data_IF_364773081131
#
_entry.id   IF_364773081131
#
_cell.length_a   1.000
_cell.length_b   1.000
_cell.length_c   1.000
_cell.angle_alpha   90.00
_cell.angle_beta   90.00
_cell.angle_gamma   90.00
#
_symmetry.space_group_name_H-M   'P 1'
#
loop_
_entity.id
_entity.type
_entity.pdbx_description
1 polymer ?
#
# COMPACT_ATOMS: atom_id res chain seq x y z
N UNK A 1 -23.53 4.06 23.61
CA UNK A 1 -23.03 5.36 22.60
C UNK A 1 -23.62 4.61 21.19
N UNK A 2 -24.23 4.94 20.59
CA UNK A 2 -24.87 4.72 19.18
C UNK A 2 -23.44 5.08 18.11
N UNK A 3 -22.52 4.20 17.17
CA UNK A 3 -21.42 4.44 16.58
C UNK A 3 -21.99 5.73 16.06
N UNK A 4 -21.14 6.90 15.56
CA UNK A 4 -21.44 7.47 14.69
C UNK A 4 -21.71 6.80 13.16
N UNK A 5 -22.49 7.73 12.21
CA UNK A 5 -22.45 7.63 10.86
C UNK A 5 -21.20 8.44 9.88
N UNK A 6 -20.75 7.68 8.47
CA UNK A 6 -19.64 8.15 8.17
C UNK A 6 -20.21 9.11 7.03
N UNK A 7 -19.61 10.28 7.05
CA UNK A 7 -20.19 11.27 5.73
C UNK A 7 -19.55 10.70 4.54
N UNK A 8 -19.97 10.80 3.40
CA UNK A 8 -19.80 10.42 2.21
C UNK A 8 -20.14 11.85 1.27
N UNK A 9 -20.01 13.04 1.36
CA UNK A 9 -20.26 14.10 1.53
C UNK A 9 -18.80 14.90 0.41
N UNK A 10 -17.76 14.35 0.94
CA UNK A 10 -16.64 14.69 0.32
C UNK A 10 -15.93 13.04 -0.73
N UNK A 11 -14.98 12.85 -2.00
CA UNK A 11 -14.42 12.26 -2.42
C UNK A 11 -13.57 11.61 -1.60
N UNK A 12 -13.33 9.93 -1.36
CA UNK A 12 -12.41 9.65 -0.76
C UNK A 12 -11.60 9.09 -1.19
N UNK A 13 -10.21 9.28 -0.66
CA UNK A 13 -8.87 9.15 -1.79
C UNK A 13 -7.85 8.49 -0.87
N UNK A 14 -7.25 7.29 -1.02
CA UNK A 14 -6.47 6.48 -0.19
C UNK A 14 -4.74 7.65 -0.76
N UNK A 15 -4.29 7.82 0.46
CA UNK A 15 -2.91 8.36 0.37
C UNK A 15 -2.18 7.08 1.44
N UNK A 16 -0.98 7.70 1.08
CA UNK A 16 0.16 6.85 2.29
C UNK A 16 2.00 7.86 2.00
N UNK A 17 2.24 7.71 3.28
CA UNK A 17 4.00 7.88 2.94
C UNK A 17 4.50 6.61 2.95
N UNK A 18 5.27 6.59 1.91
CA UNK A 18 6.68 6.17 1.45
C UNK A 18 8.11 6.66 2.03
N UNK A 19 9.08 5.86 1.64
CA UNK A 19 10.44 6.72 1.58
C UNK A 19 11.28 5.43 3.22
N UNK A 20 12.85 5.48 2.94
CA UNK A 20 13.37 5.40 3.32
C UNK A 20 13.22 5.41 4.87
N UNK A 21 13.73 4.46 5.94
CA UNK A 21 13.94 4.37 7.65
C UNK A 21 14.38 5.86 7.98
N UNK A 22 13.99 6.25 9.26
CA UNK A 22 14.16 7.76 9.87
C UNK A 22 14.44 9.12 8.23
N UNK A 23 13.87 8.84 7.61
CA UNK A 23 13.56 10.04 6.93
C UNK A 23 11.88 10.94 7.53
N UNK A 24 11.59 10.07 8.37
CA UNK A 24 10.44 11.37 9.15
C UNK A 24 9.04 11.26 8.39
N UNK A 25 8.50 9.71 8.37
CA UNK A 25 7.39 9.35 7.26
C UNK A 25 5.85 9.53 8.52
N UNK A 26 6.00 9.17 9.48
CA UNK A 26 5.43 9.01 10.64
C UNK A 26 5.19 10.13 11.47
N UNK A 27 6.82 10.73 11.54
CA UNK A 27 6.41 12.39 12.15
C UNK A 27 5.64 12.92 10.84
N UNK A 28 5.97 13.02 9.81
CA UNK A 28 5.11 13.45 8.53
C UNK A 28 3.25 13.25 8.71
N UNK A 29 3.45 12.40 9.13
CA UNK A 29 1.65 11.75 9.18
C UNK A 29 0.90 12.76 10.05
N UNK A 30 1.72 12.43 11.61
CA UNK A 30 1.10 13.30 12.92
C UNK A 30 1.48 14.54 12.89
N UNK A 31 2.28 15.50 11.83
CA UNK A 31 2.27 16.73 11.65
C UNK A 31 0.67 17.23 11.17
N UNK A 32 0.91 16.55 9.83
CA UNK A 32 -0.26 16.52 9.15
C UNK A 32 -1.41 16.55 9.66
N UNK A 33 -1.97 15.29 10.62
CA UNK A 33 -2.89 15.53 11.79
C UNK A 33 -3.56 16.44 12.64
N UNK A 34 -1.96 17.24 12.94
CA UNK A 34 -1.79 18.46 13.76
C UNK A 34 -2.61 19.48 13.35
N UNK A 35 -1.74 19.84 12.08
CA UNK A 35 -2.16 21.14 11.39
C UNK A 35 -3.47 20.84 10.95
N UNK A 36 -4.19 20.00 9.93
CA UNK A 36 -5.55 20.09 9.85
C UNK A 36 -6.87 19.80 11.19
N UNK A 37 -5.98 19.16 12.30
CA UNK A 37 -6.82 19.69 13.34
C UNK A 37 -6.84 20.95 13.93
N UNK A 38 -5.87 21.53 13.65
CA UNK A 38 -6.25 23.19 13.82
C UNK A 38 -7.25 23.70 13.14
N UNK A 39 -7.57 23.43 12.07
CA UNK A 39 -8.57 23.70 10.99
C UNK A 39 -9.97 23.06 11.69
N UNK A 40 -10.17 22.16 12.32
CA UNK A 40 -11.26 21.33 12.53
C UNK A 40 -11.64 20.26 11.29
N UNK A 41 -10.53 19.65 10.51
CA UNK A 41 -10.36 18.87 9.49
C UNK A 41 -9.46 17.57 10.20
N UNK A 42 -9.62 17.62 11.45
CA UNK A 42 -8.54 16.00 11.63
C UNK A 42 -8.70 16.02 13.11
N UNK A 43 -8.74 14.53 13.92
CA UNK A 43 -8.39 14.52 14.72
C UNK A 43 -6.85 14.15 14.59
N UNK A 44 -5.64 15.05 16.18
CA UNK A 44 -4.94 14.97 16.62
C UNK A 44 -4.27 13.39 16.83
N UNK A 45 -3.34 12.83 15.92
CA UNK A 45 -2.75 11.85 16.05
C UNK A 45 -1.37 12.06 16.44
N UNK A 46 -1.11 11.36 17.74
CA UNK A 46 0.38 11.29 18.14
C UNK A 46 1.13 10.53 17.48
N UNK A 47 2.56 10.41 17.61
CA UNK A 47 3.69 9.30 16.95
C UNK A 47 3.01 8.17 17.37
N UNK A 48 3.59 8.22 18.91
CA UNK A 48 2.82 7.11 19.64
C UNK A 48 1.60 6.45 19.52
N UNK A 49 0.66 6.86 18.95
CA UNK A 49 -0.53 6.57 18.99
C UNK A 49 -0.97 5.65 17.37
N UNK A 50 0.07 6.33 15.99
CA UNK A 50 0.49 5.73 14.78
C UNK A 50 1.52 4.37 15.14
N UNK A 51 2.31 4.62 15.92
CA UNK A 51 3.13 3.65 16.43
C UNK A 51 3.30 2.87 17.30
N UNK A 52 2.00 2.28 17.53
CA UNK A 52 1.39 1.56 18.93
C UNK A 52 2.01 0.61 18.64
N UNK A 53 2.33 -0.61 18.59
CA UNK A 53 3.30 -1.69 18.65
C UNK A 53 4.10 -1.49 19.76
N UNK A 54 4.15 -2.54 20.83
CA UNK A 54 5.35 -2.58 22.08
C UNK A 54 6.55 -2.75 21.13
N UNK A 55 7.01 -3.16 19.88
CA UNK A 55 8.17 -3.29 19.26
C UNK A 55 8.42 -2.51 18.40
N UNK A 56 7.24 -1.74 18.08
CA UNK A 56 7.30 -0.21 17.18
C UNK A 56 8.20 1.26 18.00
N UNK A 57 7.52 0.87 19.30
CA UNK A 57 8.31 1.19 20.47
C UNK A 57 9.42 1.65 21.10
N UNK A 58 9.74 0.50 21.16
CA UNK A 58 11.33 -0.83 21.61
C UNK A 58 12.18 0.37 20.79
N UNK A 59 12.10 -0.01 19.39
CA UNK A 59 13.07 0.06 17.97
C UNK A 59 12.74 1.04 17.70
N UNK A 60 12.01 2.17 17.92
CA UNK A 60 11.89 3.54 16.93
C UNK A 60 11.36 3.23 15.69
N UNK A 61 10.97 2.39 14.99
CA UNK A 61 10.68 2.39 13.44
C UNK A 61 9.23 1.84 13.30
N UNK A 62 8.87 2.47 12.59
CA UNK A 62 7.17 1.57 11.99
C UNK A 62 7.08 -0.07 11.43
N UNK A 63 6.70 -0.73 11.91
CA UNK A 63 6.61 -2.20 11.55
C UNK A 63 5.13 -2.66 10.76
N UNK A 64 4.29 -2.22 11.12
CA UNK A 64 3.22 -2.15 10.45
C UNK A 64 2.37 -1.18 9.80
N UNK A 65 1.52 -1.55 8.65
CA UNK A 65 1.11 -0.15 8.08
C UNK A 65 -0.04 0.57 9.27
N UNK A 66 -0.17 1.58 9.52
CA UNK A 66 -0.93 2.62 10.68
C UNK A 66 -2.26 3.10 9.35
N UNK A 67 -3.25 3.22 10.09
CA UNK A 67 -4.00 4.45 9.17
C UNK A 67 -4.95 5.04 9.55
N UNK A 68 -5.02 6.28 9.07
CA UNK A 68 -4.80 7.47 9.52
C UNK A 68 -5.71 7.87 8.89
N UNK A 69 -6.76 9.04 9.74
CA UNK A 69 -8.00 9.44 8.60
C UNK A 69 -8.21 11.40 9.25
N UNK A 70 -8.23 12.01 7.88
CA UNK A 70 -8.49 13.25 7.87
C UNK A 70 -8.94 13.64 6.70
N UNK A 71 -9.23 15.07 6.55
CA UNK A 71 -9.96 15.42 5.51
C UNK A 71 -9.06 17.11 5.19
N UNK A 72 -9.34 17.38 3.79
CA UNK A 72 -9.10 19.07 3.67
C UNK A 72 -10.67 19.28 3.39
N UNK A 73 -10.65 20.65 2.70
CA UNK A 73 -11.81 21.17 2.10
C UNK A 73 -12.91 20.73 1.21
N UNK A 74 -11.90 20.12 0.47
CA UNK A 74 -12.06 19.21 -0.84
C UNK A 74 -12.56 17.69 -0.64
N UNK A 75 -11.32 17.07 -0.28
CA UNK A 75 -11.32 15.57 -0.05
C UNK A 75 -11.48 14.88 1.34
N UNK A 76 -11.82 13.42 1.44
CA UNK A 76 -11.45 12.66 2.79
C UNK A 76 -10.72 11.93 2.44
N UNK A 77 -9.72 11.58 3.51
CA UNK A 77 -8.67 10.52 3.46
C UNK A 77 -8.23 9.40 4.21
N UNK A 78 -7.94 8.52 3.56
CA UNK A 78 -7.26 7.47 4.25
C UNK A 78 -6.00 7.47 4.12
N UNK A 79 -4.73 7.69 5.14
CA UNK A 79 -3.72 7.64 4.84
C UNK A 79 -3.18 6.43 5.72
N UNK A 80 -2.42 5.52 4.86
CA UNK A 80 -1.33 4.45 5.56
C UNK A 80 -0.36 4.82 5.42
N UNK A 81 0.53 4.92 6.84
CA UNK A 81 1.67 5.31 7.23
C UNK A 81 2.49 3.77 6.84
N UNK A 82 3.34 3.63 6.15
CA UNK A 82 4.79 2.65 5.47
C UNK A 82 5.72 2.40 6.49
N UNK A 83 5.76 1.02 6.70
CA UNK A 83 7.14 0.79 6.69
C UNK A 83 8.18 1.37 6.24
N UNK A 84 9.16 1.95 6.62
CA UNK A 84 10.56 2.45 5.82
C UNK A 84 11.89 1.42 5.85
N UNK A 85 11.42 0.09 7.00
CA UNK A 85 12.72 -0.80 6.85
C UNK A 85 12.42 -2.08 5.73
N UNK A 86 14.09 -2.72 5.28
CA UNK A 86 13.70 -2.95 4.43
C UNK A 86 13.23 -4.57 5.03
N UNK A 87 13.36 -5.23 6.17
CA UNK A 87 12.95 -6.25 6.79
C UNK A 87 11.00 -6.11 6.36
N UNK A 88 10.73 -5.12 6.32
CA UNK A 88 9.09 -5.41 6.57
C UNK A 88 8.33 -4.82 5.44
N UNK A 89 9.22 -4.79 4.08
CA UNK A 89 9.06 -4.47 2.51
C UNK A 89 7.46 -5.27 2.44
N UNK A 90 7.21 -6.44 2.90
CA UNK A 90 5.85 -6.74 2.61
C UNK A 90 4.94 -6.14 3.27
N UNK A 91 4.78 -5.43 4.41
CA UNK A 91 3.69 -4.78 5.05
C UNK A 91 3.47 -3.48 3.94
N UNK A 92 4.96 -3.06 3.69
CA UNK A 92 5.17 -1.72 2.77
C UNK A 92 4.07 -2.20 1.14
N UNK A 93 4.54 -3.06 0.85
CA UNK A 93 3.39 -3.78 -0.68
C UNK A 93 2.15 -3.75 -0.02
N UNK A 94 2.09 -4.14 0.59
CA UNK A 94 0.22 -4.58 1.34
C UNK A 94 -0.44 -2.81 1.61
N UNK A 95 0.75 -2.03 2.31
CA UNK A 95 -0.19 -0.67 2.29
C UNK A 95 -0.14 -0.09 0.86
N UNK A 96 0.99 0.18 -0.18
CA UNK A 96 1.29 0.91 -1.08
C UNK A 96 0.47 -0.02 -2.52
N UNK A 97 -0.41 -0.94 -2.37
CA UNK A 97 -1.62 -1.61 -3.39
C UNK A 97 -2.92 -0.84 -2.33
N UNK A 98 -2.91 -0.02 -1.61
CA UNK A 98 -4.14 0.46 -1.00
C UNK A 98 -4.51 1.70 -1.86
N UNK A 99 -3.10 2.83 -2.03
CA UNK A 99 -3.10 3.62 -2.37
C UNK A 99 -3.02 4.11 -3.54
N UNK A 100 -4.02 5.10 -3.97
CA UNK A 100 -4.50 5.74 -4.84
C UNK A 100 -3.63 7.51 -5.26
N UNK A 101 -2.23 7.84 -4.58
CA UNK A 101 -1.82 8.19 -4.50
C UNK A 101 -0.41 8.54 -3.33
N UNK A 102 0.48 8.66 -3.65
CA UNK A 102 1.46 8.20 -2.10
C UNK A 102 2.56 9.47 -2.00
N UNK A 103 3.08 10.12 -0.76
CA UNK A 103 3.78 11.24 -0.40
C UNK A 103 5.15 10.16 -0.45
N UNK A 104 6.40 10.63 -1.09
CA UNK A 104 7.78 10.13 -0.87
C UNK A 104 7.86 11.48 -0.09
N UNK A 105 8.42 10.45 1.01
CA UNK A 105 9.28 11.06 2.11
C UNK A 105 10.64 11.07 1.64
N UNK A 106 11.56 12.30 1.83
CA UNK A 106 13.03 12.20 1.59
C UNK A 106 13.56 13.05 2.62
N UNK A 107 14.43 12.63 3.36
CA UNK A 107 15.59 13.53 4.03
C UNK A 107 16.40 14.34 3.25
N UNK A 108 16.18 15.90 3.23
CA UNK A 108 17.60 16.62 3.17
C UNK A 108 18.66 16.67 3.22
N UNK A 109 18.96 15.93 4.78
CA UNK A 109 20.08 15.69 4.72
C UNK A 109 21.07 14.56 4.17
N UNK A 110 20.42 13.60 4.09
CA UNK A 110 20.90 12.26 3.56
C UNK A 110 20.37 12.38 1.82
N UNK A 111 19.25 13.05 1.19
CA UNK A 111 19.12 12.59 0.25
C UNK A 111 18.44 10.96 -0.57
N UNK A 112 18.10 10.63 -1.94
CA UNK A 112 17.00 8.96 -2.18
C UNK A 112 18.66 8.14 -1.84
N UNK A 113 17.91 7.60 -0.33
CA UNK A 113 18.66 6.47 -0.13
C UNK A 113 17.97 4.57 -0.47
N UNK A 114 18.89 4.04 -0.28
CA UNK A 114 18.38 2.17 -1.30
C UNK A 114 16.66 1.91 -0.56
N UNK A 115 16.64 2.77 0.34
CA UNK A 115 14.89 2.03 0.73
C UNK A 115 14.05 2.80 -0.50
N UNK A 116 14.02 4.23 -0.15
CA UNK A 116 13.63 5.37 -1.15
C UNK A 116 13.20 4.74 -2.77
N UNK A 117 14.72 4.29 -3.24
CA UNK A 117 14.85 3.46 -4.45
C UNK A 117 13.72 2.50 -4.64
N UNK A 118 13.58 1.56 -3.63
CA UNK A 118 12.57 0.04 -3.46
C UNK A 118 11.36 0.73 -3.39
N UNK A 119 11.13 1.84 -2.78
CA UNK A 119 9.47 2.05 -2.58
C UNK A 119 9.33 2.89 -3.83
N UNK A 120 9.94 3.46 -4.52
CA UNK A 120 8.99 3.93 -5.58
C UNK A 120 9.15 2.87 -6.88
N UNK A 121 9.95 1.87 -6.67
CA UNK A 121 9.76 0.88 -7.56
C UNK A 121 8.73 -0.03 -7.32
N UNK A 122 8.30 -0.45 -5.98
CA UNK A 122 7.32 -1.15 -5.53
C UNK A 122 5.97 -0.26 -5.73
N UNK A 123 6.09 0.80 -5.18
CA UNK A 123 4.72 1.90 -5.78
C UNK A 123 4.36 1.84 -7.63
N UNK A 124 5.44 2.17 -8.23
CA UNK A 124 4.93 1.81 -9.54
C UNK A 124 4.41 0.64 -9.90
N UNK A 125 5.71 -0.73 -9.25
CA UNK A 125 4.72 -1.80 -9.65
C UNK A 125 2.99 -2.28 -9.08
N UNK A 126 3.01 -1.79 -7.79
CA UNK A 126 1.49 -2.01 -7.14
C UNK A 126 0.22 -1.16 -8.26
N UNK A 127 0.80 -0.22 -8.68
CA UNK A 127 0.03 0.63 -9.63
C UNK A 127 -0.50 2.21 -9.15
N UNK A 128 0.49 2.33 -7.87
CA UNK A 128 0.03 3.93 -7.45
C UNK A 128 0.60 4.87 -8.77
N UNK A 129 -0.27 5.91 -9.06
CA UNK A 129 -0.32 6.00 -10.37
C UNK A 129 0.35 7.53 -10.29
N UNK A 130 0.47 8.52 -9.62
CA UNK A 130 1.17 9.63 -8.87
C UNK A 130 1.70 9.84 -7.92
N UNK A 131 2.71 10.72 -7.38
CA UNK A 131 3.27 10.89 -6.21
C UNK A 131 3.70 12.10 -6.19
N UNK A 132 3.69 12.91 -4.47
CA UNK A 132 3.95 14.12 -4.63
C UNK A 132 5.42 13.87 -3.30
N UNK A 133 6.64 14.93 -3.32
CA UNK A 133 7.17 14.74 -2.40
C UNK A 133 7.49 15.13 -1.54
N UNK A 134 7.92 15.54 -0.60
CA UNK A 134 8.14 15.96 0.81
C UNK A 134 9.63 16.29 1.18
N UNK A 135 10.47 17.06 1.02
CA UNK A 135 11.55 16.90 1.29
C UNK A 135 11.84 17.43 2.55
N UNK A 136 12.12 16.19 3.56
CA UNK A 136 12.01 16.80 4.89
C UNK A 136 13.26 16.61 5.70
N UNK A 137 13.29 17.89 6.63
CA UNK A 137 14.47 17.89 7.78
C UNK A 137 15.26 19.15 6.68
N UNK A 138 14.93 20.23 6.20
CA UNK A 138 15.62 21.10 5.52
C UNK A 138 15.65 22.13 5.99
N UNK A 139 15.19 21.98 7.54
CA UNK A 139 15.39 22.86 8.88
C UNK A 139 17.29 22.99 9.37
N UNK A 140 17.41 21.77 8.87
CA UNK A 140 18.79 21.04 9.28
C UNK A 140 19.75 21.17 7.96
N UNK A 141 19.51 21.88 6.82
CA UNK A 141 20.89 22.29 6.33
C UNK A 141 20.62 23.77 5.48
N UNK A 142 21.97 24.12 6.28
CA UNK A 142 22.10 25.80 5.96
C UNK A 142 22.55 26.09 4.41
N UNK A 143 22.94 25.21 3.56
CA UNK A 143 23.10 25.56 2.71
C UNK A 143 22.20 25.83 1.13
N UNK A 144 21.49 26.54 0.73
CA UNK A 144 20.52 26.17 -0.34
C UNK A 144 21.01 25.55 -1.52
N UNK A 145 22.11 25.40 -2.05
CA UNK A 145 22.46 24.94 -3.31
C UNK A 145 22.65 23.11 -2.94
N UNK A 146 22.81 22.84 -1.71
CA UNK A 146 22.83 21.64 -1.27
C UNK A 146 21.33 20.96 -1.25
N UNK A 147 20.62 22.00 -1.14
CA UNK A 147 18.90 21.74 -1.11
C UNK A 147 18.34 21.22 -2.53
N UNK A 148 18.69 22.64 -3.79
CA UNK A 148 18.54 22.14 -4.77
C UNK A 148 18.99 20.95 -5.63
N UNK A 149 20.62 20.54 -5.21
CA UNK A 149 21.32 19.31 -5.50
C UNK A 149 20.29 18.15 -5.30
N UNK A 150 19.59 17.73 -4.17
CA UNK A 150 19.00 16.56 -3.00
C UNK A 150 17.66 17.03 -4.22
N UNK A 151 16.84 17.87 -4.89
CA UNK A 151 16.07 18.09 -5.34
C UNK A 151 15.83 16.97 -6.32
N UNK A 152 17.06 17.90 -7.41
CA UNK A 152 17.96 17.12 -8.75
C UNK A 152 17.70 15.80 -8.68
N UNK A 153 18.13 15.26 -7.82
CA UNK A 153 18.75 14.07 -7.43
C UNK A 153 17.20 13.00 -7.33
N UNK A 154 16.25 13.55 -6.94
CA UNK A 154 14.85 13.16 -6.34
C UNK A 154 14.24 12.81 -8.18
N UNK A 155 14.28 14.27 -8.32
CA UNK A 155 13.63 14.09 -10.33
C UNK A 155 14.24 13.63 -10.92
N UNK A 156 15.74 13.15 -11.04
CA UNK A 156 16.08 11.86 -11.92
C UNK A 156 15.79 10.39 -11.26
N UNK A 157 16.03 10.50 -10.19
CA UNK A 157 14.97 9.12 -9.43
C UNK A 157 14.05 8.80 -9.96
N UNK A 158 12.84 10.01 -10.51
CA UNK A 158 12.05 9.45 -10.13
C UNK A 158 11.48 9.69 -11.78
N UNK A 159 12.03 9.80 -12.55
CA UNK A 159 12.10 10.05 -13.88
C UNK A 159 12.74 8.42 -14.93
N UNK A 160 13.72 7.83 -13.76
CA UNK A 160 14.50 6.38 -14.12
C UNK A 160 13.02 5.56 -13.64
N UNK A 161 12.26 5.70 -13.36
CA UNK A 161 11.11 4.66 -12.58
C UNK A 161 9.76 4.98 -13.71
N UNK A 162 9.59 5.91 -14.32
CA UNK A 162 8.49 6.14 -15.50
C UNK A 162 7.32 7.01 -14.72
N UNK A 163 7.79 7.57 -13.51
CA UNK A 163 6.94 8.49 -12.94
C UNK A 163 7.82 10.29 -13.54
N UNK A 164 6.89 11.23 -13.62
CA UNK A 164 6.98 12.50 -14.18
C UNK A 164 7.70 13.12 -13.57
N UNK A 165 8.99 13.13 -12.92
CA UNK A 165 10.17 13.63 -11.74
C UNK A 165 10.09 14.85 -12.44
N UNK A 166 9.81 15.52 -13.56
CA UNK A 166 9.87 17.61 -13.89
C UNK A 166 9.20 17.93 -13.37
N UNK A 167 7.94 17.52 -13.64
CA UNK A 167 6.82 18.18 -13.28
C UNK A 167 5.82 17.47 -11.41
N UNK A 168 6.59 16.59 -11.09
CA UNK A 168 5.97 16.43 -10.31
C UNK A 168 6.19 17.60 -8.35
N UNK A 169 5.29 17.98 -7.64
CA UNK A 169 5.53 18.96 -7.02
C UNK A 169 6.28 18.09 -5.96
N UNK A 170 7.46 18.94 -5.07
CA UNK A 170 8.49 18.82 -4.41
C UNK A 170 8.43 19.79 -3.44
N UNK A 171 7.83 19.44 -2.10
CA UNK A 171 8.04 20.50 -1.42
C UNK A 171 8.86 20.34 -0.28
N UNK A 172 9.61 21.64 -0.13
CA UNK A 172 10.63 21.88 1.37
C UNK A 172 10.37 21.83 2.67
N UNK A 173 10.42 21.31 3.54
CA UNK A 173 9.75 21.25 4.82
C UNK A 173 10.65 20.56 5.98
N UNK A 174 10.53 21.27 6.92
CA UNK A 174 10.08 20.39 7.97
C UNK A 174 9.08 19.47 8.57
N UNK A 175 9.05 18.28 8.72
CA UNK A 175 7.52 17.93 9.58
C UNK A 175 7.77 17.66 11.35
N UNK A 176 8.86 17.99 11.44
CA UNK A 176 9.06 18.03 12.87
C UNK A 176 8.92 19.90 13.71
N UNK A 177 9.38 20.55 12.86
CA UNK A 177 8.71 21.90 12.85
C UNK A 177 7.47 22.15 12.83
N UNK A 178 6.88 21.68 11.98
CA UNK A 178 5.12 21.43 11.70
C UNK A 178 4.68 21.07 12.94
N UNK A 179 5.05 19.92 13.37
CA UNK A 179 4.61 19.49 14.48
C UNK A 179 4.64 20.24 16.11
N UNK A 180 6.00 20.99 16.16
CA UNK A 180 6.18 21.81 17.38
C UNK A 180 5.31 23.03 17.12
N UNK A 181 4.24 23.62 15.98
CA UNK A 181 3.68 24.65 15.23
C UNK A 181 4.83 25.50 15.11
N UNK A 182 5.68 25.42 14.79
CA UNK A 182 6.53 26.53 14.19
C UNK A 182 5.90 27.37 12.45
N UNK A 183 5.62 28.24 12.30
CA UNK A 183 4.96 28.81 11.17
C UNK A 183 5.47 28.49 9.96
N UNK A 184 6.98 27.88 9.71
CA UNK A 184 7.46 27.94 8.58
C UNK A 184 6.91 26.01 8.29
N UNK A 185 6.74 25.45 9.14
CA UNK A 185 6.62 24.07 9.22
C UNK A 185 5.28 23.57 8.87
N UNK A 186 4.51 24.57 9.65
CA UNK A 186 3.24 24.43 9.49
C UNK A 186 2.61 24.69 7.87
N UNK A 187 3.34 25.50 7.48
CA UNK A 187 2.84 26.59 6.15
C UNK A 187 3.43 25.32 5.01
N UNK A 188 4.54 24.69 5.13
CA UNK A 188 5.47 23.39 4.59
C UNK A 188 4.04 21.89 4.28
N UNK A 189 3.49 21.85 5.15
CA UNK A 189 1.96 21.13 5.77
C UNK A 189 1.28 21.80 4.71
N UNK A 190 0.48 22.78 4.84
CA UNK A 190 -0.40 22.99 4.29
C UNK A 190 -0.16 22.78 2.91
N UNK A 191 1.31 23.53 2.24
CA UNK A 191 1.57 23.58 0.74
C UNK A 191 1.28 22.04 0.50
N UNK A 192 2.10 21.00 1.16
CA UNK A 192 2.02 19.30 0.64
C UNK A 192 0.61 18.96 0.26
N UNK A 193 -0.48 19.62 1.25
CA UNK A 193 -2.04 18.96 1.45
C UNK A 193 -2.72 19.60 -0.18
N UNK A 194 -2.44 20.77 0.11
CA UNK A 194 -2.81 21.47 -1.52
C UNK A 194 -2.35 20.77 -2.90
N UNK A 195 -0.76 20.73 -2.61
CA UNK A 195 -0.31 19.71 -3.40
C UNK A 195 -0.93 18.42 -3.88
N UNK A 196 -1.07 17.64 -3.09
CA UNK A 196 -1.98 16.13 -3.11
C UNK A 196 -3.24 16.71 -3.68
N UNK A 197 -3.98 17.40 -2.99
CA UNK A 197 -4.87 17.84 -3.52
C UNK A 197 -5.50 18.11 -4.96
N UNK A 198 -4.80 18.87 -5.30
CA UNK A 198 -4.36 19.47 -6.86
C UNK A 198 -3.89 18.20 -7.87
N UNK A 199 -2.90 17.24 -7.23
CA UNK A 199 -1.57 16.25 -7.93
C UNK A 199 -1.99 15.03 -8.43
N UNK A 200 -2.93 14.79 -7.17
CA UNK A 200 -3.28 13.37 -7.38
C UNK A 200 -4.58 13.12 -7.75
N UNK A 201 -4.96 12.73 -8.92
CA UNK A 201 -6.22 12.56 -9.86
C UNK A 201 -7.40 12.06 -8.53
N UNK A 202 -8.55 12.19 -9.20
CA UNK A 202 -9.44 11.28 -8.01
C UNK A 202 -9.72 10.16 -8.47
N UNK A 203 -9.81 8.78 -8.13
CA UNK A 203 -9.27 7.60 -8.57
C UNK A 203 -10.46 7.23 -8.65
N UNK A 204 -10.80 6.65 -10.07
CA UNK A 204 -12.01 5.96 -10.98
C UNK A 204 -12.36 4.56 -10.17
N UNK A 205 -13.61 4.11 -9.53
CA UNK A 205 -13.71 3.24 -8.55
C UNK A 205 -14.52 2.21 -9.61
N UNK A 206 -14.18 0.95 -9.48
CA UNK A 206 -14.20 -0.54 -9.94
C UNK A 206 -15.83 -1.00 -8.91
N UNK A 207 -17.19 -0.14 -9.34
CA UNK A 207 -18.56 0.08 -8.38
C UNK A 207 -19.10 -1.32 -8.70
N UNK A 208 -18.95 -1.12 -10.20
CA UNK A 208 -20.08 -1.94 -10.87
C UNK A 208 -19.57 -3.66 -10.98
N UNK A 209 -18.24 -4.08 -10.62
CA UNK A 209 -18.15 -5.50 -11.27
C UNK A 209 -18.46 -5.82 -9.54
N UNK A 210 -18.29 -7.41 -9.70
CA UNK A 210 -18.76 -8.17 -8.53
C UNK A 210 -17.63 -7.83 -7.07
N UNK A 211 -18.13 -7.72 -6.03
CA UNK A 211 -17.27 -7.33 -4.54
C UNK A 211 -16.07 -8.26 -4.37
N UNK A 212 -15.12 -7.50 -4.03
CA UNK A 212 -13.91 -8.18 -3.80
C UNK A 212 -13.02 -7.68 -2.71
N UNK A 213 -12.73 -7.78 -1.48
CA UNK A 213 -11.71 -7.81 -0.63
C UNK A 213 -10.50 -8.30 -0.50
N UNK A 214 -9.00 -7.86 -0.64
CA UNK A 214 -8.22 -8.76 0.51
C UNK A 214 -8.34 -8.65 1.94
N UNK A 215 -7.69 -9.28 2.71
CA UNK A 215 -7.89 -9.22 3.95
C UNK A 215 -6.38 -9.02 4.25
N UNK A 216 -6.47 -7.95 5.47
CA UNK A 216 -5.22 -7.09 5.52
C UNK A 216 -4.86 -8.07 7.04
N UNK A 217 -5.79 -7.25 7.61
CA UNK A 217 -5.97 -8.08 9.09
C UNK A 217 -7.73 -8.92 9.86
N UNK A 218 -7.21 -9.33 10.77
CA UNK A 218 -8.31 -9.97 11.75
C UNK A 218 -8.22 -10.02 12.96
N UNK A 219 -9.52 -9.25 13.44
CA UNK A 219 -9.55 -9.55 15.17
C UNK A 219 -11.10 -9.66 15.58
N UNK A 220 -11.19 -10.32 16.83
CA UNK A 220 -12.30 -9.95 17.14
C UNK A 220 -12.54 -9.29 18.21
N UNK A 221 -13.90 -9.05 18.22
CA UNK A 221 -14.71 -7.63 19.12
C UNK A 221 -15.89 -8.50 19.93
N UNK A 222 -15.36 -8.95 21.02
CA UNK A 222 -16.17 -9.43 22.40
C UNK A 222 -17.30 -8.83 22.20
N UNK A 223 -18.61 -9.72 21.95
CA UNK A 223 -19.76 -10.02 21.73
C UNK A 223 -20.30 -9.62 20.12
N UNK A 224 -19.51 -9.16 19.42
CA UNK A 224 -19.54 -8.81 17.96
C UNK A 224 -19.15 -9.81 16.70
N UNK A 225 -18.21 -10.80 17.53
CA UNK A 225 -17.73 -11.77 16.38
C UNK A 225 -16.28 -10.90 15.72
N UNK A 226 -16.14 -11.95 14.70
CA UNK A 226 -14.75 -11.23 13.74
C UNK A 226 -15.05 -10.61 12.92
N UNK A 227 -13.77 -9.65 12.80
CA UNK A 227 -13.72 -8.77 12.05
C UNK A 227 -12.97 -8.67 11.36
N UNK A 228 -13.02 -9.03 9.41
CA UNK A 228 -11.19 -8.82 8.69
C UNK A 228 -11.71 -7.16 8.33
N UNK A 229 -10.05 -6.84 7.89
CA UNK A 229 -9.92 -5.43 7.64
C UNK A 229 -9.58 -5.39 5.95
N UNK A 230 -9.63 -4.74 5.48
CA UNK A 230 -9.07 -4.68 4.30
C UNK A 230 -9.67 -3.63 3.24
N UNK A 231 -8.55 -2.92 1.89
CA UNK A 231 -9.58 -2.30 1.03
C UNK A 231 -10.49 -3.15 0.13
N UNK A 232 -11.32 -2.36 0.11
CA UNK A 232 -12.31 -3.08 -1.06
C UNK A 232 -11.63 -2.66 -2.47
N UNK A 233 -11.15 -3.62 -3.24
CA UNK A 233 -10.37 -3.61 -4.56
C UNK A 233 -11.60 -3.45 -5.60
N UNK A 234 -12.80 -3.98 -5.51
CA UNK A 234 -14.15 -3.84 -6.45
C UNK A 234 -15.34 -4.24 -5.85
N UNK A 235 -16.29 -3.50 -6.71
CA UNK A 235 -17.66 -3.88 -6.07
C UNK A 235 -18.33 -2.70 -5.13
N UNK A 236 -19.12 -3.13 -4.45
CA UNK A 236 -19.93 -2.57 -3.37
C UNK A 236 -20.29 -3.77 -2.34
N UNK A 237 -20.77 -3.86 -1.09
CA UNK A 237 -21.07 -4.49 -0.15
C UNK A 237 -21.87 -3.89 1.25
N UNK A 238 -23.26 -4.46 0.90
CA UNK A 238 -24.24 -4.12 2.43
C UNK A 238 -23.95 -5.23 3.32
N UNK A 239 -24.54 -4.41 4.06
CA UNK A 239 -25.01 -5.46 5.53
C UNK A 239 -26.16 -6.84 5.30
N UNK A 240 -26.15 -7.72 5.46
CA UNK A 240 -26.58 -8.76 5.14
C UNK A 240 -26.42 -9.57 3.81
N UNK A 241 -25.11 -9.04 3.13
CA UNK A 241 -24.70 -9.38 1.77
C UNK A 241 -23.99 -11.00 2.22
N UNK A 242 -24.19 -12.19 2.01
CA UNK A 242 -23.65 -13.35 1.61
C UNK A 242 -21.86 -13.29 1.27
N UNK A 243 -20.87 -13.72 1.79
CA UNK A 243 -19.78 -13.77 0.94
C UNK A 243 -18.85 -14.89 0.97
N UNK A 244 -18.04 -15.19 0.02
CA UNK A 244 -17.27 -16.49 -0.07
C UNK A 244 -15.67 -16.05 0.85
N UNK A 245 -15.11 -16.84 1.26
CA UNK A 245 -13.71 -16.70 2.00
C UNK A 245 -13.05 -17.40 1.26
N UNK A 246 -11.78 -17.05 0.23
CA UNK A 246 -10.80 -18.08 -0.22
C UNK A 246 -9.91 -17.52 -0.26
N UNK A 247 -8.45 -19.02 -0.29
CA UNK A 247 -7.21 -19.03 -0.65
C UNK A 247 -6.81 -18.90 0.92
N UNK A 248 -4.74 -19.31 0.42
CA UNK A 248 -4.32 -19.36 1.07
C UNK A 248 -4.23 -20.84 1.59
N UNK A 249 -4.87 -21.83 0.54
CA UNK A 249 -4.63 -23.25 0.41
C UNK A 249 -5.87 -23.91 1.55
N UNK A 250 -6.75 -23.07 2.13
CA UNK A 250 -7.94 -23.53 3.01
C UNK A 250 -8.79 -23.52 2.03
N UNK A 251 -9.80 -24.27 2.69
CA UNK A 251 -11.41 -24.85 2.46
C UNK A 251 -12.45 -23.42 2.41
N UNK A 252 -13.09 -23.50 0.79
CA UNK A 252 -13.88 -22.21 0.86
C UNK A 252 -14.81 -21.95 2.51
N UNK A 253 -14.58 -20.69 2.88
CA UNK A 253 -15.81 -20.44 3.83
C UNK A 253 -16.57 -19.37 3.27
N UNK A 254 -17.99 -19.63 3.86
CA UNK A 254 -18.93 -19.02 3.57
C UNK A 254 -19.32 -18.63 4.76
N UNK A 255 -19.98 -16.56 4.42
CA UNK A 255 -20.12 -16.21 5.89
C UNK A 255 -21.34 -14.92 5.35
N UNK A 256 -21.98 -14.06 6.29
CA UNK A 256 -22.90 -13.11 5.93
C UNK A 256 -21.97 -12.20 6.70
N UNK A 257 -21.98 -10.78 6.24
CA UNK A 257 -21.75 -9.15 6.34
C UNK A 257 -22.83 -8.58 7.25
N UNK A 258 -22.49 -8.80 9.03
CA UNK A 258 -23.63 -8.41 9.72
C UNK A 258 -23.06 -6.84 10.28
N UNK A 259 -22.03 -6.15 9.50
CA UNK A 259 -22.14 -4.74 9.37
C UNK A 259 -20.52 -3.91 8.90
N UNK A 260 -20.40 -3.10 8.29
CA UNK A 260 -19.69 -2.41 7.58
C UNK A 260 -19.45 -1.19 8.50
N UNK A 261 -17.55 -1.13 8.58
CA UNK A 261 -17.12 0.30 9.53
C UNK A 261 -15.86 0.48 8.94
N UNK A 262 -15.92 1.85 8.94
CA UNK A 262 -14.64 2.76 8.29
C UNK A 262 -14.41 3.79 9.56
N UNK A 263 -12.88 3.33 10.41
CA UNK A 263 -12.86 4.64 10.88
C UNK A 263 -13.32 5.00 11.92
N UNK A 264 -14.11 3.43 12.66
CA UNK A 264 -15.24 3.23 14.00
C UNK A 264 -16.19 3.62 13.98
N UNK A 265 -16.71 4.11 12.14
CA UNK A 265 -17.88 4.82 12.08
C UNK A 265 -18.88 3.68 11.05
N UNK A 266 -20.10 3.82 11.12
CA UNK A 266 -20.79 2.71 10.32
C UNK A 266 -21.05 3.64 9.38
N UNK A 267 -20.92 2.16 7.60
CA UNK A 267 -21.38 2.28 6.87
C UNK A 267 -22.57 1.89 6.80
N UNK A 268 -23.39 2.30 5.78
CA UNK A 268 -24.66 1.85 5.12
C UNK A 268 -24.18 0.91 4.17
N UNK A 269 -23.06 1.78 3.02
CA UNK A 269 -22.92 0.29 2.21
C UNK A 269 -21.37 0.39 2.24
N UNK A 270 -20.64 -0.11 1.66
CA UNK A 270 -18.92 -0.18 1.65
C UNK A 270 -18.98 -0.70 0.25
N UNK A 271 -18.15 0.61 -0.23
CA UNK A 271 -17.83 0.40 -2.25
C UNK A 271 -16.19 0.87 -2.61
N UNK A 272 -15.81 0.10 -3.51
CA UNK A 272 -14.36 0.26 -4.03
C UNK A 272 -13.36 1.45 -4.03
N UNK A 273 -12.74 1.27 -2.81
CA UNK A 273 -11.63 2.03 -2.81
C UNK A 273 -11.85 2.25 -1.41
N UNK A 274 -12.88 1.83 -0.56
CA UNK A 274 -12.97 2.17 0.83
C UNK A 274 -12.21 1.20 2.03
N UNK A 275 -11.27 1.37 2.60
CA UNK A 275 -11.12 1.36 3.73
C UNK A 275 -12.23 0.60 5.33
N UNK A 276 -12.47 -0.68 4.85
CA UNK A 276 -13.45 -1.25 5.64
C UNK A 276 -13.17 -2.31 6.89
N UNK A 277 -13.72 -2.21 7.91
CA UNK A 277 -13.88 -3.50 8.60
C UNK A 277 -15.12 -4.30 8.22
N UNK A 278 -15.41 -5.81 7.98
CA UNK A 278 -16.63 -6.23 7.65
C UNK A 278 -16.28 -7.21 8.87
N UNK A 279 -17.80 -6.81 9.57
CA UNK A 279 -18.02 -7.84 10.57
C UNK A 279 -18.44 -9.21 10.06
N UNK A 280 -18.30 -10.50 10.60
CA UNK A 280 -18.46 -11.94 9.58
C UNK A 280 -19.44 -12.60 10.54
N UNK A 281 -20.54 -12.95 10.05
CA UNK A 281 -21.30 -13.99 10.97
C UNK A 281 -20.24 -15.88 10.90
N UNK A 282 -20.49 -15.90 12.13
CA UNK A 282 -20.51 -17.53 12.21
C UNK A 282 -18.83 -17.46 11.61
N UNK A 283 -18.39 -16.90 11.62
CA UNK A 283 -16.32 -16.96 11.78
C UNK A 283 -15.33 -17.01 12.49
N UNK A 284 -14.71 -17.66 13.08
CA UNK A 284 -13.76 -17.82 14.26
C UNK A 284 -12.56 -16.98 13.39
N UNK A 285 -11.77 -16.09 14.41
CA UNK A 285 -10.72 -15.51 13.97
C UNK A 285 -9.74 -16.43 13.72
N UNK A 286 -9.91 -17.88 13.67
CA UNK A 286 -8.30 -18.50 13.33
C UNK A 286 -8.70 -19.26 12.08
N UNK A 287 -9.90 -19.25 11.09
CA UNK A 287 -10.35 -19.59 10.21
C UNK A 287 -9.96 -18.57 9.37
N UNK A 288 -9.88 -17.50 9.21
CA UNK A 288 -10.02 -16.22 8.10
C UNK A 288 -8.19 -15.72 8.59
N UNK A 289 -7.54 -15.67 7.94
CA UNK A 289 -6.32 -14.70 8.13
C UNK A 289 -5.90 -14.03 6.62
N UNK A 290 -4.80 -12.57 6.72
CA UNK A 290 -4.13 -12.27 6.25
C UNK A 290 -3.69 -12.99 4.80
N UNK A 291 -3.91 -12.37 3.45
CA UNK A 291 -3.63 -12.98 2.20
C UNK A 291 -4.90 -13.90 1.63
N UNK A 292 -6.20 -14.20 2.73
CA UNK A 292 -7.29 -14.49 1.84
C UNK A 292 -8.53 -13.25 1.11
N UNK A 293 -9.37 -14.01 0.49
CA UNK A 293 -9.60 -12.35 0.18
C UNK A 293 -11.44 -12.98 0.33
N UNK A 294 -11.84 -11.77 0.61
CA UNK A 294 -13.33 -11.72 0.62
C UNK A 294 -14.03 -11.23 -0.42
N UNK A 295 -15.21 -11.87 -1.48
CA UNK A 295 -16.01 -11.73 -2.24
C UNK A 295 -17.28 -12.04 -2.58
N UNK A 296 -17.77 -11.40 -3.36
CA UNK A 296 -19.18 -12.08 -3.61
C UNK A 296 -19.24 -13.74 -4.36
N UNK A 297 -20.12 -14.17 -3.98
CA UNK A 297 -20.24 -15.62 -3.98
C UNK A 297 -20.31 -16.26 -5.23
N UNK A 298 -18.87 -17.08 -5.79
CA UNK A 298 -18.88 -17.92 -6.77
C UNK A 298 -18.13 -16.96 -7.80
N UNK A 299 -17.60 -15.99 -7.41
CA UNK A 299 -16.85 -14.43 -8.32
C UNK A 299 -15.20 -14.91 -8.70
N UNK A 300 -14.71 -15.33 -7.66
CA UNK A 300 -13.60 -15.76 -7.70
C UNK A 300 -12.68 -17.55 -7.54
N UNK A 301 -12.22 -17.59 -7.82
CA UNK A 301 -11.49 -19.16 -7.23
C UNK A 301 -10.15 -18.84 -7.04
N UNK A 302 -10.05 -19.90 -5.99
CA UNK A 302 -8.25 -20.29 -5.95
C UNK A 302 -7.54 -21.22 -7.09
N UNK A 303 -6.41 -20.82 -7.38
CA UNK A 303 -5.35 -20.82 -8.34
C UNK A 303 -4.23 -21.54 -7.90
N UNK A 304 -3.30 -22.49 -8.08
CA UNK A 304 -1.84 -22.47 -8.08
C UNK A 304 -1.39 -22.24 -9.38
N UNK A 305 -1.85 -22.61 -10.71
CA UNK A 305 -1.11 -22.27 -11.19
C UNK A 305 -1.79 -21.49 -12.35
N UNK A 306 -0.44 -20.68 -13.28
CA UNK A 306 -1.23 -19.39 -14.29
C UNK A 306 0.58 -19.43 -15.12
N UNK A 307 0.08 -18.54 -16.57
CA UNK A 307 0.85 -18.31 -17.22
C UNK A 307 1.28 -16.83 -17.07
N UNK A 308 2.08 -16.03 -16.89
CA UNK A 308 2.39 -14.42 -16.59
C UNK A 308 3.20 -14.10 -17.41
N UNK A 309 3.04 -13.14 -17.91
CA UNK A 309 3.83 -11.64 -18.63
C UNK A 309 4.96 -11.11 -17.37
N UNK A 310 6.40 -11.40 -17.59
CA UNK A 310 7.06 -10.93 -16.58
C UNK A 310 8.34 -10.15 -16.81
N UNK A 311 9.25 -8.93 -16.59
CA UNK A 311 9.80 -8.22 -16.33
C UNK A 311 11.04 -8.72 -15.58
N UNK A 312 11.87 -8.97 -15.46
CA UNK A 312 13.18 -9.38 -14.79
C UNK A 312 13.85 -8.06 -14.63
N UNK A 313 14.34 -7.89 -13.35
CA UNK A 313 14.83 -5.93 -13.00
C UNK A 313 16.13 -5.96 -13.11
N UNK A 314 16.88 -5.61 -13.98
CA UNK A 314 18.73 -5.26 -14.33
C UNK A 314 19.13 -5.07 -12.62
N UNK A 315 20.57 -4.93 -12.50
CA UNK A 315 21.39 -4.49 -11.25
C UNK A 315 20.97 -3.50 -10.76
N UNK A 316 20.95 -2.30 -12.07
CA UNK A 316 20.85 -1.38 -11.82
C UNK A 316 19.32 -0.44 -11.12
N UNK A 317 18.39 -0.97 -11.60
CA UNK A 317 17.04 -1.21 -10.67
C UNK A 317 17.04 -1.52 -9.57
N UNK A 318 18.24 -2.64 -9.31
CA UNK A 318 18.10 -2.99 -7.58
C UNK A 318 17.95 -4.30 -7.43
N UNK A 319 17.48 -4.88 -8.77
CA UNK A 319 17.34 -6.66 -9.46
C UNK A 319 18.21 -7.63 -8.74
N UNK A 320 18.47 -8.28 -9.88
CA UNK A 320 19.49 -9.64 -9.84
C UNK A 320 20.70 -8.75 -10.91
N UNK A 321 21.56 -9.51 -10.51
CA UNK A 321 23.43 -9.57 -11.08
C UNK A 321 23.39 -10.78 -11.69
N UNK A 322 23.06 -12.03 -11.51
CA UNK A 322 22.73 -13.09 -12.33
C UNK A 322 21.53 -13.71 -13.42
N UNK A 323 21.96 -14.49 -13.97
CA UNK A 323 20.95 -15.34 -14.33
C UNK A 323 19.89 -16.15 -13.58
N UNK A 324 18.66 -16.99 -13.72
CA UNK A 324 18.32 -17.86 -13.19
C UNK A 324 17.62 -18.69 -14.43
N UNK A 325 17.62 -20.02 -13.88
CA UNK A 325 17.34 -21.55 -14.52
C UNK A 325 16.24 -21.98 -14.57
N UNK A 326 15.37 -22.50 -15.42
CA UNK A 326 14.14 -23.38 -15.05
C UNK A 326 14.11 -24.00 -13.42
N UNK A 327 12.85 -23.71 -12.93
CA UNK A 327 12.70 -24.61 -11.34
C UNK A 327 13.06 -23.59 -10.21
N UNK A 328 13.55 -22.20 -10.77
CA UNK A 328 13.59 -20.87 -9.66
C UNK A 328 12.29 -20.94 -8.95
N UNK A 329 12.63 -20.75 -7.61
CA UNK A 329 11.86 -20.64 -6.73
C UNK A 329 11.83 -19.69 -5.78
N UNK A 330 11.01 -18.31 -6.50
CA UNK A 330 10.94 -16.90 -5.47
C UNK A 330 10.02 -16.86 -4.88
N UNK A 331 9.36 -15.79 -4.27
CA UNK A 331 8.26 -15.56 -3.34
C UNK A 331 7.69 -14.88 -4.33
N UNK A 332 6.27 -14.79 -4.71
CA UNK A 332 5.37 -14.41 -5.69
C UNK A 332 4.64 -13.37 -4.55
N UNK A 333 4.46 -11.93 -4.58
CA UNK A 333 3.59 -11.15 -3.95
C UNK A 333 2.51 -10.89 -4.73
N UNK A 334 0.97 -10.89 -4.34
CA UNK A 334 -0.19 -10.89 -4.59
C UNK A 334 -1.08 -9.63 -3.80
N UNK A 335 -1.07 -8.84 -3.89
CA UNK A 335 -2.73 -8.24 -2.97
C UNK A 335 -2.06 -8.39 -1.59
N UNK A 336 -2.24 -8.59 -0.25
CA UNK A 336 -2.30 -8.89 0.93
C UNK A 336 -1.36 -10.03 0.81
N UNK A 337 -0.66 -10.82 0.60
CA UNK A 337 0.28 -12.32 0.54
C UNK A 337 0.79 -12.50 -0.35
N UNK A 338 2.54 -13.17 0.22
CA UNK A 338 3.01 -14.11 -0.14
C UNK A 338 3.01 -15.02 -0.33
N UNK A 339 3.41 -15.93 -1.42
CA UNK A 339 3.41 -17.15 -1.52
C UNK A 339 4.76 -18.01 -2.60
N UNK A 340 5.39 -18.77 -1.88
CA UNK A 340 6.88 -19.28 -2.74
C UNK A 340 5.72 -20.05 -4.84
N UNK A 341 6.79 -19.60 -5.06
CA UNK A 341 6.07 -20.65 -6.60
C UNK A 341 7.35 -21.08 -7.33
N UNK A 342 7.03 -21.81 -8.31
CA UNK A 342 8.37 -22.97 -9.21
C UNK A 342 8.09 -22.12 -10.64
N UNK A 343 9.14 -21.27 -11.31
CA UNK A 343 9.01 -21.07 -12.39
C UNK A 343 9.33 -21.96 -13.55
N UNK A 344 8.31 -22.08 -14.36
CA UNK A 344 8.73 -23.06 -15.65
C UNK A 344 9.16 -22.22 -16.72
N UNK A 345 10.12 -21.96 -17.82
CA UNK A 345 10.29 -21.03 -18.43
C UNK A 345 9.92 -21.86 -19.92
N UNK A 346 9.51 -21.22 -21.34
CA UNK A 346 8.77 -21.81 -22.42
C UNK A 346 10.34 -22.28 -22.72
N UNK A 347 9.49 -23.60 -23.80
CA UNK A 347 10.22 -23.71 -24.83
C UNK A 347 12.05 -23.35 -25.10
N UNK A 348 12.78 -24.25 -25.62
CA UNK A 348 14.02 -23.67 -26.07
C UNK A 348 14.87 -22.78 -25.17
N UNK A 349 14.45 -21.82 -23.74
CA UNK A 349 14.73 -21.23 -23.58
C UNK A 349 15.74 -21.95 -21.79
N UNK A 350 16.79 -21.81 -21.50
CA UNK A 350 17.57 -22.35 -20.77
C UNK A 350 17.60 -21.24 -19.55
N UNK A 351 18.13 -20.27 -19.53
CA UNK A 351 17.98 -18.88 -18.52
C UNK A 351 16.97 -17.60 -18.87
N UNK A 352 17.21 -17.07 -17.93
CA UNK A 352 16.45 -15.45 -17.91
C UNK A 352 17.25 -14.80 -17.50
N UNK A 353 17.92 -13.40 -18.28
CA UNK A 353 19.09 -12.51 -17.72
C UNK A 353 17.94 -11.48 -17.12
N UNK A 354 18.77 -10.72 -16.29
CA UNK A 354 18.36 -9.16 -15.55
C UNK A 354 18.30 -8.53 -17.11
N UNK A 355 17.05 -8.00 -17.15
CA UNK A 355 16.17 -7.20 -18.52
C UNK A 355 15.58 -7.62 -19.07
N UNK A 356 15.06 -9.08 -19.06
CA UNK A 356 14.65 -9.66 -20.09
C UNK A 356 13.15 -9.45 -19.36
N UNK A 357 11.85 -9.54 -20.54
CA UNK A 357 10.65 -9.20 -20.70
C UNK A 357 10.16 -10.77 -21.74
N UNK A 358 9.61 -11.76 -20.54
CA UNK A 358 8.98 -12.94 -21.34
C UNK A 358 7.61 -13.86 -20.52
N UNK A 359 7.30 -14.48 -21.08
CA UNK A 359 6.00 -15.11 -20.51
C UNK A 359 6.52 -16.51 -19.70
N UNK A 360 6.17 -16.50 -18.26
CA UNK A 360 6.49 -17.79 -17.47
C UNK A 360 5.20 -18.50 -17.39
N UNK A 361 5.13 -19.84 -16.98
CA UNK A 361 4.11 -20.54 -16.37
C UNK A 361 4.76 -20.53 -14.70
N UNK A 362 3.86 -20.25 -13.62
CA UNK A 362 4.07 -20.35 -12.36
C UNK A 362 3.37 -21.34 -11.99
N UNK A 363 3.69 -22.24 -11.09
CA UNK A 363 3.09 -22.87 -9.89
C UNK A 363 3.43 -23.14 -8.33
N UNK A 364 2.49 -22.74 -7.98
CA UNK A 364 2.31 -21.98 -6.09
C UNK A 364 2.27 -22.82 -5.35
N UNK A 365 2.94 -23.23 -4.36
CA UNK A 365 2.98 -24.19 -3.04
C UNK A 365 1.59 -24.27 -2.88
N UNK A 366 0.70 -23.26 -2.92
CA UNK A 366 -0.30 -23.15 -1.81
C UNK A 366 -1.81 -22.41 -3.08
N UNK A 367 -2.72 -22.52 -3.20
CA UNK A 367 -3.79 -22.18 -3.85
C UNK A 367 -4.11 -20.61 -3.50
N UNK A 368 -4.35 -19.65 -4.36
CA UNK A 368 -4.23 -18.15 -3.52
C UNK A 368 -5.74 -17.63 -5.03
N UNK A 369 -6.37 -16.63 -4.24
CA UNK A 369 -7.32 -15.64 -4.85
C UNK A 369 -6.81 -15.00 -6.18
N UNK A 370 -6.76 -15.91 -7.45
CA UNK A 370 -6.26 -15.39 -8.84
C UNK A 370 -7.26 -15.19 -9.57
N UNK A 371 -7.35 -13.87 -10.63
CA UNK A 371 -7.80 -13.45 -11.69
C UNK A 371 -6.68 -13.21 -12.97
N UNK A 372 -6.88 -13.27 -13.96
CA UNK A 372 -6.59 -12.46 -15.07
C UNK A 372 -5.92 -11.50 -15.11
N UNK A 373 -4.77 -10.60 -15.30
CA UNK A 373 -4.19 -9.20 -14.92
C UNK A 373 -3.88 -8.66 -13.50
N UNK A 374 -4.24 -9.77 -12.80
CA UNK A 374 -3.99 -9.43 -11.60
C UNK A 374 -2.35 -9.30 -11.11
N UNK A 375 -1.76 -7.99 -11.37
CA UNK A 375 -0.21 -7.95 -11.18
C UNK A 375 0.71 -8.53 -9.80
N UNK A 376 1.37 -8.69 -9.63
CA UNK A 376 2.58 -9.42 -8.72
C UNK A 376 3.86 -8.89 -8.80
N UNK A 377 4.81 -9.16 -7.67
CA UNK A 377 5.99 -8.72 -7.53
C UNK A 377 6.86 -10.42 -7.16
N UNK A 378 7.88 -10.15 -7.54
CA UNK A 378 8.99 -11.19 -7.71
C UNK A 378 9.83 -11.22 -6.74
N UNK A 379 9.82 -11.59 -5.50
CA UNK A 379 11.47 -11.43 -4.78
C UNK A 379 11.97 -12.69 -4.41
N UNK A 380 13.61 -12.15 -3.73
CA UNK A 380 14.52 -13.20 -3.59
C UNK A 380 15.18 -12.68 -2.67
N UNK A 381 15.27 -13.01 -1.62
CA UNK A 381 16.26 -12.39 -0.09
C UNK A 381 16.10 -11.14 0.25
N UNK A 382 14.87 -10.83 0.12
CA UNK A 382 14.34 -9.63 0.70
C UNK A 382 14.59 -8.84 0.00
N UNK A 383 14.72 -8.98 -1.71
CA UNK A 383 15.15 -7.60 -2.62
C UNK A 383 13.88 -8.10 -3.70
N UNK A 384 13.14 -7.02 -4.53
CA UNK A 384 12.63 -7.37 -5.54
C UNK A 384 13.36 -7.25 -7.13
N UNK A 385 13.04 -8.98 -7.55
CA UNK A 385 13.96 -9.29 -8.50
C UNK A 385 13.06 -9.34 -10.16
N UNK A 386 11.47 -8.94 -9.70
CA UNK A 386 11.18 -8.81 -11.18
C UNK A 386 9.47 -8.50 -11.21
N UNK A 387 8.78 -8.14 -11.80
CA UNK A 387 7.18 -8.41 -11.39
C UNK A 387 6.83 -8.30 -12.81
N UNK A 388 5.32 -8.91 -12.67
CA UNK A 388 4.63 -9.50 -13.47
C UNK A 388 2.96 -9.25 -13.63
N UNK A 389 2.15 -9.85 -14.57
CA UNK A 389 1.11 -10.02 -14.84
C UNK A 389 0.37 -11.00 -15.05
N UNK A 390 -0.55 -11.44 -14.42
CA UNK A 390 -1.13 -13.03 -14.92
C UNK A 390 -2.16 -12.70 -16.23
N UNK A 391 -1.35 -13.79 -17.22
CA UNK A 391 -2.34 -13.69 -18.53
C UNK A 391 -3.29 -14.39 -18.98
N UNK A 392 -2.93 -16.00 -17.54
CA UNK A 392 -3.70 -17.20 -17.72
C UNK A 392 -3.50 -17.86 -16.77
N UNK A 393 -4.94 -17.98 -16.77
CA UNK A 393 -5.23 -19.26 -15.39
C UNK A 393 -5.19 -20.85 -16.27
N UNK A 394 -4.46 -21.75 -15.38
CA UNK A 394 -4.30 -22.78 -15.94
C UNK A 394 -4.85 -24.34 -14.92
N UNK A 395 -4.70 -24.00 -13.87
CA UNK A 395 -5.45 -24.56 -12.64
C UNK A 395 -5.58 -24.13 -11.09
#
# INVERSE_FOLDING_TARGET
MAKEKFDRSKPHVNIGTIGHVDHGKTTLTAAITKVLAEKGLSEVKSFDSIDSAPEEKERGITINTAHVEYQTETRHYAHVDCPGHADYVKNMVTGAAQMDGAILVVAATDGPMPQTREHILLARQVGVPQLVVFMNKCDLVDDPELLDLVEMEIRELLNSYDFDGDNIPIIRGSALAALNGEPSGVKSVEELMEAVDTWIPLPTRAVDKPFLMPVEDVFSITGRGTVATGRIETGVIHTSDPVDIIGMGAEKLTSVVTGVEMFRKILDEGEAGDNVGLLLRGIDKNEIRRGMVIAAPKTIHPHHKFEAAVYILKKEEGGRHTPFHNKYRPQFYFRTTDVTGEITLPEGREMVMPGDNLTITVDLISDIALNENLRFAIREGGRTVGSGQVTKILE
#
